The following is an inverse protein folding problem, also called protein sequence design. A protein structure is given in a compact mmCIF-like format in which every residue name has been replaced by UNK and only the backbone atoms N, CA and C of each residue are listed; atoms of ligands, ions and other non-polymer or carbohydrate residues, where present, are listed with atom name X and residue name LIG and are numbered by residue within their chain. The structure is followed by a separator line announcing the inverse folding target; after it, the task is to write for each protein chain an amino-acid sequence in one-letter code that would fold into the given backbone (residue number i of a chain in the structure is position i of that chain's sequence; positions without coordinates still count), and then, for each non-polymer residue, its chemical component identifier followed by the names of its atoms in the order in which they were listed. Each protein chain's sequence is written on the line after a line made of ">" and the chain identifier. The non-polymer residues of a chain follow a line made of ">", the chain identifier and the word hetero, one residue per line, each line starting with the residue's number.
data_IF_903986527166
#
_entry.id   IF_903986527166
#
_cell.length_a   1.000
_cell.length_b   1.000
_cell.length_c   1.000
_cell.angle_alpha   90.00
_cell.angle_beta   90.00
_cell.angle_gamma   90.00
#
_symmetry.space_group_name_H-M   'P 1'
#
loop_
_entity.id
_entity.type
_entity.pdbx_description
1 polymer ?
#
# COMPACT_ATOMS: atom_id res chain seq x y z
N UNK A 1 -3.81 -20.62 -7.22
CA UNK A 1 -3.74 -21.76 -6.80
C UNK A 1 -2.34 -21.85 -5.78
N UNK A 2 -1.98 -21.10 -5.15
CA UNK A 2 -0.92 -20.90 -4.20
C UNK A 2 -1.03 -20.45 -2.77
N UNK A 3 -2.48 -20.99 -2.60
CA UNK A 3 -2.47 -20.44 -1.20
C UNK A 3 -3.64 -21.97 -0.92
N UNK A 4 -3.49 -22.48 -1.40
CA UNK A 4 -3.89 -23.95 -0.11
C UNK A 4 -3.33 -24.13 0.84
N UNK A 5 -4.19 -24.63 2.25
CA UNK A 5 -3.72 -24.54 3.53
C UNK A 5 -3.17 -25.17 3.60
N UNK A 6 -2.50 -26.64 2.79
CA UNK A 6 -1.79 -27.63 2.65
C UNK A 6 -0.47 -26.92 1.96
N UNK A 7 -0.38 -26.08 1.37
CA UNK A 7 1.01 -25.47 1.14
C UNK A 7 1.74 -24.41 2.07
N UNK A 8 0.67 -23.78 2.84
CA UNK A 8 1.29 -23.09 4.18
C UNK A 8 1.61 -23.93 5.20
N UNK A 9 0.92 -25.05 5.21
CA UNK A 9 1.36 -26.20 6.45
C UNK A 9 2.80 -27.01 6.11
N UNK A 10 3.15 -27.02 4.50
CA UNK A 10 4.30 -27.77 4.47
C UNK A 10 5.47 -26.45 4.34
N UNK A 11 4.71 -25.37 4.20
CA UNK A 11 6.24 -24.30 4.27
C UNK A 11 6.55 -24.41 5.93
N UNK A 12 5.43 -24.67 6.64
CA UNK A 12 5.61 -24.60 8.51
C UNK A 12 6.84 -25.41 8.75
N UNK A 13 6.11 -27.11 7.86
CA UNK A 13 6.72 -27.79 8.20
C UNK A 13 8.28 -28.11 7.78
N UNK A 14 8.92 -27.76 6.89
CA UNK A 14 10.11 -27.82 6.07
C UNK A 14 10.87 -27.58 7.56
N UNK A 15 11.02 -28.72 8.44
CA UNK A 15 11.68 -28.54 9.32
C UNK A 15 13.34 -28.42 9.42
N UNK A 16 13.62 -27.06 8.49
CA UNK A 16 15.23 -26.83 8.52
C UNK A 16 15.38 -25.80 9.38
N UNK A 17 14.00 -25.54 10.16
CA UNK A 17 14.54 -24.07 11.30
C UNK A 17 13.97 -24.96 12.92
N UNK A 18 13.36 -25.99 12.80
CA UNK A 18 13.44 -26.64 14.34
C UNK A 18 14.68 -27.62 14.72
N UNK A 19 15.58 -27.67 14.24
CA UNK A 19 16.95 -27.91 14.78
C UNK A 19 17.43 -26.70 15.06
N UNK A 20 17.11 -25.54 15.15
CA UNK A 20 17.98 -24.35 15.31
C UNK A 20 17.39 -23.61 16.62
N UNK A 21 15.91 -23.85 16.87
CA UNK A 21 15.65 -23.90 17.76
C UNK A 21 15.43 -24.16 19.28
N UNK A 22 16.18 -25.49 19.03
CA UNK A 22 16.40 -26.88 20.22
C UNK A 22 17.52 -26.16 20.48
N UNK A 23 18.40 -25.77 19.76
CA UNK A 23 20.17 -25.03 19.83
C UNK A 23 20.15 -23.88 21.18
N UNK A 24 19.09 -22.63 20.61
CA UNK A 24 19.37 -21.35 20.88
C UNK A 24 18.29 -21.15 22.39
N UNK A 25 16.82 -22.06 22.25
CA UNK A 25 15.96 -21.55 23.06
C UNK A 25 15.54 -20.11 23.01
N UNK A 26 15.72 -19.58 21.79
CA UNK A 26 15.12 -18.46 21.92
C UNK A 26 14.43 -18.48 20.22
N UNK A 27 13.32 -18.04 20.27
CA UNK A 27 12.63 -18.53 18.82
C UNK A 27 12.35 -17.16 18.18
N UNK A 28 13.13 -15.74 18.01
CA UNK A 28 13.60 -14.69 17.47
C UNK A 28 13.60 -14.47 16.33
N UNK A 29 14.66 -15.96 16.23
CA UNK A 29 14.98 -15.74 14.57
C UNK A 29 14.27 -16.06 13.66
N UNK A 30 13.29 -17.54 13.92
CA UNK A 30 12.39 -18.00 13.09
C UNK A 30 11.62 -17.30 12.99
N UNK A 31 10.68 -16.68 14.03
CA UNK A 31 9.79 -15.70 13.71
C UNK A 31 9.87 -14.31 12.89
N UNK A 32 11.28 -13.72 13.21
CA UNK A 32 11.94 -12.66 12.14
C UNK A 32 11.94 -13.36 10.69
N UNK A 33 12.43 -14.19 10.29
CA UNK A 33 12.52 -15.63 9.00
C UNK A 33 10.92 -15.37 8.80
N UNK A 34 10.34 -16.19 9.51
CA UNK A 34 8.51 -16.16 8.89
C UNK A 34 8.07 -14.68 8.44
N UNK A 35 8.42 -13.60 8.88
CA UNK A 35 7.44 -13.14 8.85
C UNK A 35 8.67 -12.20 7.99
N UNK A 36 9.58 -12.07 7.74
CA UNK A 36 10.21 -11.55 6.52
C UNK A 36 9.44 -12.70 5.08
N UNK A 37 9.38 -13.56 5.05
CA UNK A 37 8.75 -14.00 3.96
C UNK A 37 7.23 -13.75 3.59
N UNK A 38 6.68 -13.52 5.00
CA UNK A 38 5.31 -13.30 4.79
C UNK A 38 5.36 -11.67 4.10
N UNK A 39 5.91 -10.67 4.30
CA UNK A 39 6.27 -9.46 4.08
C UNK A 39 6.48 -9.54 2.52
N UNK A 40 7.65 -10.42 1.97
CA UNK A 40 7.45 -10.54 0.51
C UNK A 40 6.61 -11.19 -0.31
N UNK A 41 5.57 -11.85 0.15
CA UNK A 41 4.26 -12.55 -0.22
C UNK A 41 3.54 -11.54 -0.50
N UNK A 42 3.24 -10.69 0.80
CA UNK A 42 2.45 -9.42 0.93
C UNK A 42 2.57 -8.51 -0.10
N UNK A 43 3.71 -8.18 0.20
CA UNK A 43 4.16 -6.99 -1.13
C UNK A 43 4.15 -7.44 -2.12
N UNK A 44 4.67 -8.45 -2.57
CA UNK A 44 4.31 -9.13 -4.22
C UNK A 44 3.17 -8.83 -4.63
N UNK A 45 1.44 -8.97 -3.60
CA UNK A 45 0.19 -8.97 -4.18
C UNK A 45 0.02 -7.60 -4.29
N UNK A 46 0.32 -6.83 -3.11
CA UNK A 46 0.19 -5.74 -3.34
C UNK A 46 0.58 -4.61 -4.62
N UNK A 47 1.76 -5.08 -5.11
CA UNK A 47 2.29 -4.50 -6.56
C UNK A 47 1.06 -5.02 -7.36
N UNK A 48 0.92 -6.14 -7.52
CA UNK A 48 0.34 -6.63 -8.53
C UNK A 48 -1.48 -6.27 -8.31
N UNK A 49 -1.78 -5.61 -7.35
CA UNK A 49 -3.29 -5.13 -7.26
C UNK A 49 -3.21 -3.55 -7.35
N UNK A 50 -2.51 -2.75 -7.01
CA UNK A 50 -1.96 -1.47 -7.12
C UNK A 50 -1.38 -1.19 -8.93
N UNK A 51 -0.48 -2.08 -9.21
CA UNK A 51 -0.07 -1.55 -10.40
C UNK A 51 -0.85 -0.72 -11.65
N UNK A 52 -2.30 -1.65 -11.64
CA UNK A 52 -2.90 -0.74 -12.64
C UNK A 52 -3.17 0.64 -12.52
N UNK A 53 -3.35 0.97 -11.34
CA UNK A 53 -3.57 2.17 -10.92
C UNK A 53 -2.39 3.33 -11.44
N UNK A 54 -0.80 2.81 -11.11
CA UNK A 54 0.63 3.31 -11.59
C UNK A 54 -0.23 3.65 -13.10
N UNK A 55 0.09 2.83 -13.63
CA UNK A 55 -0.27 2.58 -15.31
C UNK A 55 -1.54 4.06 -15.67
N UNK A 56 -2.74 3.83 -15.53
CA UNK A 56 -4.02 4.86 -15.20
C UNK A 56 -3.11 5.98 -14.91
N UNK A 57 -2.11 6.24 -13.87
CA UNK A 57 -2.01 7.79 -12.99
C UNK A 57 -1.24 8.16 -14.40
N UNK A 58 0.06 7.42 -14.94
CA UNK A 58 0.97 7.43 -16.27
C UNK A 58 0.62 7.91 -17.14
N UNK A 59 -0.63 7.25 -17.52
CA UNK A 59 -1.77 6.94 -18.64
C UNK A 59 -1.62 8.85 -19.39
N UNK A 60 -1.91 10.00 -17.66
CA UNK A 60 -2.59 11.06 -18.09
C UNK A 60 -4.16 10.88 -18.46
N UNK A 61 -5.10 10.15 -18.34
CA UNK A 61 -6.07 10.52 -18.82
C UNK A 61 -6.70 11.36 -17.97
N UNK A 62 -7.42 12.29 -18.17
CA UNK A 62 -7.85 13.06 -17.21
C UNK A 62 -9.82 13.30 -17.73
N UNK A 63 -10.36 13.20 -16.67
CA UNK A 63 -12.08 13.22 -16.51
C UNK A 63 -12.30 15.00 -16.42
N UNK A 64 -13.05 15.43 -17.47
CA UNK A 64 -13.77 16.98 -16.76
C UNK A 64 -14.76 16.58 -17.42
N UNK A 65 -15.91 16.91 -16.11
CA UNK A 65 -17.34 17.49 -15.98
C UNK A 65 -18.43 18.53 -16.85
N UNK A 66 -17.06 19.25 -17.78
CA UNK A 66 -17.95 20.96 -18.30
C UNK A 66 -18.49 20.68 -18.87
N UNK A 67 -19.30 19.70 -19.74
CA UNK A 67 -20.44 19.54 -20.25
C UNK A 67 -21.33 19.68 -19.18
N UNK A 68 -21.73 19.33 -18.24
CA UNK A 68 -22.66 19.29 -17.54
C UNK A 68 -22.63 20.50 -16.55
N UNK A 69 -21.33 20.72 -16.30
CA UNK A 69 -21.29 22.13 -15.50
C UNK A 69 -21.81 23.58 -16.39
N UNK A 70 -21.63 23.63 -17.75
CA UNK A 70 -22.14 24.40 -18.61
C UNK A 70 -23.97 24.63 -18.30
N UNK A 71 -24.26 23.79 -18.07
CA UNK A 71 -25.95 23.90 -17.87
C UNK A 71 -26.27 23.62 -16.37
N UNK A 72 -25.15 23.14 -15.13
CA UNK A 72 -25.89 23.27 -13.52
C UNK A 72 -25.08 24.39 -12.82
N UNK A 73 -25.30 25.04 -11.76
CA UNK A 73 -24.80 25.13 -10.77
C UNK A 73 -23.59 24.32 -10.47
N UNK A 74 -23.26 23.13 -10.45
CA UNK A 74 -22.35 22.09 -10.41
C UNK A 74 -20.75 22.47 -10.56
N UNK A 75 -20.08 22.56 -9.42
CA UNK A 75 -18.80 22.48 -9.10
C UNK A 75 -18.00 21.95 -10.76
N UNK A 76 -17.12 22.59 -11.72
CA UNK A 76 -16.12 22.21 -12.62
C UNK A 76 -15.03 21.21 -12.25
N UNK A 77 -15.22 19.95 -12.32
CA UNK A 77 -14.06 19.03 -11.45
C UNK A 77 -13.14 18.52 -12.46
N UNK A 78 -11.79 18.35 -12.40
CA UNK A 78 -11.13 18.11 -13.33
C UNK A 78 -10.34 17.40 -12.68
N UNK A 79 -9.90 15.99 -12.80
CA UNK A 79 -9.42 14.75 -12.50
C UNK A 79 -8.53 14.05 -12.80
N UNK A 80 -7.80 13.12 -12.92
CA UNK A 80 -7.26 12.25 -13.64
C UNK A 80 -7.63 10.96 -13.04
N UNK A 81 -8.38 9.78 -13.58
CA UNK A 81 -9.12 8.65 -13.50
C UNK A 81 -8.22 7.85 -12.80
N UNK A 82 -6.86 7.74 -12.96
CA UNK A 82 -5.37 7.11 -12.17
C UNK A 82 -5.61 7.46 -10.57
N UNK A 83 -5.60 8.91 -10.10
CA UNK A 83 -6.20 9.72 -9.26
C UNK A 83 -7.13 9.08 -8.06
N UNK A 84 -8.71 9.20 -8.88
CA UNK A 84 -9.59 8.56 -8.70
C UNK A 84 -9.85 6.88 -7.95
N UNK A 85 -9.10 6.43 -9.33
CA UNK A 85 -9.06 4.73 -8.84
C UNK A 85 -8.41 4.65 -7.54
N UNK A 86 -6.80 5.51 -7.29
CA UNK A 86 -6.02 5.45 -6.38
C UNK A 86 -6.94 6.27 -4.88
N UNK A 87 -8.05 6.59 -4.82
CA UNK A 87 -8.83 7.40 -3.77
C UNK A 87 -9.61 6.42 -2.97
N UNK A 88 -10.30 5.61 -4.26
CA UNK A 88 -11.27 4.56 -3.59
C UNK A 88 -9.88 3.45 -3.27
N UNK A 89 -9.26 2.87 -3.69
CA UNK A 89 -8.51 1.76 -3.29
C UNK A 89 -7.67 1.97 -1.91
N UNK A 90 -7.11 3.44 -1.79
CA UNK A 90 -6.63 3.77 -0.44
C UNK A 90 -8.05 3.58 0.63
N UNK A 91 -9.65 4.13 0.18
CA UNK A 91 -10.42 3.89 1.46
C UNK A 91 -10.35 2.39 1.65
N UNK A 92 -10.60 1.34 0.89
CA UNK A 92 -10.68 -0.07 1.30
C UNK A 92 -9.98 -0.20 1.88
N UNK A 93 -8.64 -0.39 1.47
CA UNK A 93 -6.72 -0.42 2.31
C UNK A 93 -6.82 0.11 3.72
N UNK A 94 -7.56 1.53 3.74
CA UNK A 94 -7.37 1.99 5.21
C UNK A 94 -8.47 1.29 5.88
N UNK A 95 -9.33 0.57 5.74
CA UNK A 95 -10.76 0.24 6.50
C UNK A 95 -10.09 -1.18 7.08
N UNK A 96 -9.68 -1.58 5.61
CA UNK A 96 -9.10 -3.35 6.20
C UNK A 96 -7.68 -3.30 6.99
N UNK A 97 -7.17 -2.22 6.99
CA UNK A 97 -5.85 -2.10 8.07
C UNK A 97 -6.28 -1.70 9.15
N UNK A 98 -7.67 -0.97 9.60
CA UNK A 98 -8.26 -0.70 10.88
C UNK A 98 -8.66 -2.25 11.29
N UNK A 99 -9.37 -2.67 10.94
CA UNK A 99 -10.38 -4.75 11.03
C UNK A 99 -8.62 -5.02 11.25
N UNK A 100 -7.84 -5.19 10.69
CA UNK A 100 -6.52 -6.35 10.78
C UNK A 100 -5.59 -5.74 11.70
N UNK A 101 -6.19 -4.41 11.86
CA UNK A 101 -4.73 -4.00 13.29
C UNK A 101 -5.50 -4.71 14.56
N UNK A 102 -6.99 -4.20 14.69
CA UNK A 102 -7.82 -4.98 16.01
C UNK A 102 -7.60 -6.88 16.13
N UNK A 103 -7.82 -6.63 15.23
CA UNK A 103 -7.31 -8.47 15.02
C UNK A 103 -6.24 -8.53 15.56
N UNK A 104 -5.14 -8.04 15.05
CA UNK A 104 -3.71 -8.29 15.68
C UNK A 104 -3.81 -8.02 17.16
N UNK A 105 -4.36 -6.66 17.78
CA UNK A 105 -4.10 -6.14 18.25
C UNK A 105 -4.61 -7.31 20.18
N UNK A 106 -6.03 -7.50 19.27
CA UNK A 106 -6.30 -8.43 20.07
C UNK A 106 -6.00 -9.64 20.49
N UNK A 107 -5.58 -10.21 19.41
CA UNK A 107 -4.81 -11.53 19.76
C UNK A 107 -3.22 -11.56 20.37
N UNK A 108 -2.74 -10.41 20.12
CA UNK A 108 -1.59 -10.10 21.04
C UNK A 108 -1.91 -10.29 23.10
N UNK A 109 -3.11 -9.42 23.05
CA UNK A 109 -3.64 -9.02 24.05
C UNK A 109 -4.12 -10.02 25.06
N UNK A 110 -4.64 -11.37 24.11
CA UNK A 110 -5.21 -12.35 24.30
C UNK A 110 -3.99 -13.41 24.49
N UNK A 111 -3.34 -13.58 23.69
CA UNK A 111 -1.72 -14.17 23.85
C UNK A 111 -0.97 -13.92 24.78
N UNK A 112 -0.98 -12.67 25.24
CA UNK A 112 0.07 -12.29 25.94
C UNK A 112 -0.58 -12.27 27.64
N UNK A 113 -1.69 -11.83 27.82
CA UNK A 113 -2.78 -12.28 29.14
C UNK A 113 -2.57 -14.14 29.80
N UNK A 114 -2.95 -14.88 28.31
CA UNK A 114 -3.13 -15.83 28.28
C UNK A 114 -1.84 -16.92 28.86
N UNK A 115 -0.48 -16.65 28.06
CA UNK A 115 0.45 -16.83 28.32
C UNK A 115 1.68 -16.75 28.71
N UNK A 116 1.16 -15.42 29.45
CA UNK A 116 2.23 -14.41 30.05
C UNK A 116 2.14 -13.32 30.73
N UNK A 117 1.11 -14.01 31.76
CA UNK A 117 0.23 -13.37 32.90
C UNK A 117 0.89 -13.49 33.87
N UNK A 118 2.20 -13.50 34.50
CA UNK A 118 3.15 -13.51 35.46
C UNK A 118 3.61 -12.13 35.74
N UNK A 119 3.45 -10.94 37.00
CA UNK A 119 4.07 -10.05 36.54
C UNK A 119 5.42 -10.79 37.09
N UNK A 120 6.50 -10.28 36.29
CA UNK A 120 7.79 -10.53 36.50
C UNK A 120 8.92 -11.69 35.76
N UNK A 121 8.14 -11.74 34.40
CA UNK A 121 9.18 -12.21 33.69
C UNK A 121 10.18 -11.38 32.74
N UNK A 122 11.05 -10.76 33.02
CA UNK A 122 11.97 -9.89 32.11
C UNK A 122 12.13 -9.59 30.43
N UNK A 123 12.04 -11.16 30.64
CA UNK A 123 12.39 -11.49 29.17
C UNK A 123 11.02 -11.31 28.32
N UNK A 124 10.14 -10.64 28.53
CA UNK A 124 9.49 -10.10 27.82
C UNK A 124 9.14 -9.04 27.50
N UNK A 125 9.96 -7.57 27.57
CA UNK A 125 10.24 -6.32 27.69
C UNK A 125 10.99 -6.45 25.99
N UNK A 126 11.77 -7.23 25.63
CA UNK A 126 12.48 -7.16 24.19
C UNK A 126 11.44 -7.44 22.61
N UNK A 127 10.22 -8.50 23.42
CA UNK A 127 9.51 -8.87 22.35
C UNK A 127 8.81 -7.54 22.39
N UNK A 128 7.97 -7.00 23.86
CA UNK A 128 7.52 -5.89 23.36
C UNK A 128 7.93 -4.70 22.27
N UNK A 129 9.22 -4.65 22.93
CA UNK A 129 9.79 -3.32 21.90
C UNK A 129 10.21 -3.83 20.75
N UNK A 130 10.15 -5.07 20.06
CA UNK A 130 10.25 -5.81 18.67
C UNK A 130 9.01 -5.13 17.89
N UNK A 131 7.81 -5.92 19.00
CA UNK A 131 6.62 -5.39 18.59
C UNK A 131 6.01 -4.23 18.18
N UNK A 132 6.20 -3.06 19.57
CA UNK A 132 6.16 -1.79 18.79
C UNK A 132 7.31 -0.99 17.67
N UNK A 133 8.50 -1.77 17.28
CA UNK A 133 9.52 -1.14 16.52
C UNK A 133 9.05 -2.14 15.09
N UNK A 134 7.98 -2.75 15.14
CA UNK A 134 7.53 -3.65 13.98
C UNK A 134 7.14 -2.26 13.33
N UNK A 135 5.99 -1.48 13.10
CA UNK A 135 5.53 -0.57 12.40
C UNK A 135 6.16 0.12 11.69
N UNK A 136 7.69 0.78 12.77
CA UNK A 136 8.32 1.83 11.98
C UNK A 136 9.48 1.18 11.09
N UNK A 137 10.03 0.00 11.69
CA UNK A 137 10.96 -1.06 10.72
C UNK A 137 10.50 -1.27 9.15
N UNK A 138 8.69 -1.33 9.36
CA UNK A 138 7.84 -1.76 7.95
C UNK A 138 7.81 -0.59 6.98
N UNK A 139 7.89 0.91 7.55
CA UNK A 139 7.81 2.36 7.62
C UNK A 139 9.55 2.63 6.25
N UNK A 140 10.45 1.98 7.36
CA UNK A 140 11.99 2.30 6.88
C UNK A 140 12.12 1.52 5.84
N UNK A 141 11.39 0.11 5.64
CA UNK A 141 11.96 -0.64 4.12
C UNK A 141 11.43 0.12 3.15
N UNK A 142 10.19 0.39 3.03
CA UNK A 142 9.40 1.08 2.44
C UNK A 142 10.35 2.35 1.69
N UNK A 143 11.22 3.00 2.37
CA UNK A 143 11.49 4.37 1.36
C UNK A 143 12.46 3.77 0.60
N UNK A 144 13.65 2.78 0.24
CA UNK A 144 14.18 2.61 -0.84
C UNK A 144 13.25 1.93 -2.27
N UNK A 145 12.56 1.42 -1.43
CA UNK A 145 11.22 1.24 -2.77
C UNK A 145 10.68 2.33 -3.34
N UNK A 146 10.41 3.68 -2.19
CA UNK A 146 10.18 4.80 -2.72
C UNK A 146 10.85 5.84 -3.66
N UNK A 147 12.12 5.35 -3.55
CA UNK A 147 13.31 6.30 -3.74
C UNK A 147 13.06 5.60 -5.20
N UNK A 148 13.46 4.50 -5.28
CA UNK A 148 13.58 3.89 -7.21
C UNK A 148 12.38 4.29 -7.60
N UNK A 149 10.59 3.93 -7.26
CA UNK A 149 9.99 4.31 -7.70
C UNK A 149 9.65 6.04 -8.62
N UNK A 150 10.41 7.06 -7.95
CA UNK A 150 10.81 8.37 -8.31
C UNK A 150 11.93 8.44 -9.29
N UNK A 151 12.94 7.53 -9.62
CA UNK A 151 13.95 7.55 -10.09
C UNK A 151 13.45 6.97 -11.77
N UNK A 152 12.86 5.86 -11.62
CA UNK A 152 11.78 5.25 -12.51
C UNK A 152 10.76 5.96 -13.65
N UNK A 153 10.26 6.94 -12.80
CA UNK A 153 8.69 7.68 -12.80
C UNK A 153 9.16 8.36 -14.28
N UNK A 154 10.08 8.79 -15.04
CA UNK A 154 9.96 9.79 -16.02
C UNK A 154 10.52 8.51 -17.37
N UNK A 155 10.98 7.24 -17.15
CA UNK A 155 10.89 6.08 -18.12
C UNK A 155 9.53 5.75 -18.42
N UNK A 156 8.86 5.54 -16.91
CA UNK A 156 7.70 4.51 -17.04
C UNK A 156 6.58 5.51 -17.30
N UNK A 157 6.68 6.60 -17.42
CA UNK A 157 5.45 7.66 -18.13
C UNK A 157 5.89 7.86 -19.56
N UNK A 158 6.96 7.82 -20.11
CA UNK A 158 7.38 7.80 -21.30
C UNK A 158 6.87 5.95 -22.26
N UNK A 159 7.51 5.13 -21.13
CA UNK A 159 6.83 3.88 -21.21
C UNK A 159 5.22 3.53 -21.88
N UNK A 160 4.15 3.97 -20.84
CA UNK A 160 2.57 3.94 -20.75
C UNK A 160 2.42 4.62 -22.34
N UNK A 161 2.82 6.20 -22.01
CA UNK A 161 1.88 6.83 -23.01
C UNK A 161 2.46 6.24 -24.43
N UNK A 162 3.56 5.57 -25.02
CA UNK A 162 4.08 4.81 -25.71
C UNK A 162 2.70 3.92 -26.47
N UNK A 163 2.50 3.10 -25.08
CA UNK A 163 1.59 2.16 -25.29
C UNK A 163 0.36 2.43 -25.39
N UNK A 164 0.00 3.81 -24.85
CA UNK A 164 -1.43 4.58 -25.29
C UNK A 164 -1.58 5.06 -26.41
N UNK A 165 -1.03 5.08 -27.21
CA UNK A 165 -0.72 5.94 -28.66
C UNK A 165 -1.08 4.45 -29.45
N UNK A 166 -0.02 3.49 -29.29
CA UNK A 166 -0.17 2.17 -29.94
C UNK A 166 -1.67 1.73 -30.30
N UNK A 167 -2.66 2.08 -28.86
CA UNK A 167 -3.76 1.59 -28.37
C UNK A 167 -4.75 1.99 -28.62
N UNK A 168 -4.54 3.68 -29.50
CA UNK A 168 -5.28 4.28 -30.47
C UNK A 168 -5.92 5.53 -29.42
N UNK A 169 -5.34 5.77 -28.49
CA UNK A 169 -5.06 7.08 -27.60
C UNK A 169 -4.73 8.39 -28.95
N UNK A 170 -5.13 8.99 -29.81
CA UNK A 170 -4.83 10.11 -30.35
C UNK A 170 -4.73 11.62 -30.23
N UNK A 171 -5.89 11.56 -29.24
CA UNK A 171 -6.38 12.85 -28.81
C UNK A 171 -5.47 13.48 -27.60
N UNK A 172 -4.21 14.09 -27.72
CA UNK A 172 -3.86 15.24 -26.61
C UNK A 172 -4.39 16.46 -26.86
N UNK A 173 -5.02 16.38 -25.18
CA UNK A 173 -5.82 17.22 -25.05
C UNK A 173 -4.75 17.99 -24.08
N UNK A 174 -4.10 19.06 -24.85
CA UNK A 174 -3.53 20.51 -24.02
C UNK A 174 -4.30 21.24 -23.36
N UNK A 175 -4.52 20.59 -22.09
CA UNK A 175 -5.46 21.78 -21.42
C UNK A 175 -4.70 22.91 -21.42
N UNK A 176 -5.36 23.74 -22.23
CA UNK A 176 -4.55 25.32 -21.86
C UNK A 176 -5.90 25.72 -20.77
N UNK A 177 -5.10 26.30 -19.51
CA UNK A 177 -5.97 26.70 -18.16
C UNK A 177 -5.44 28.79 -18.81
N UNK A 178 -7.25 29.62 -19.19
CA UNK A 178 -6.70 30.62 -18.85
C UNK A 178 -7.36 31.16 -17.65
N UNK A 179 -6.61 31.68 -16.44
CA UNK A 179 -7.47 31.72 -15.30
C UNK A 179 -7.98 33.50 -15.87
N UNK A 180 -9.22 33.65 -16.42
CA UNK A 180 -9.70 35.22 -16.30
C UNK A 180 -9.96 35.50 -14.75
N UNK A 181 -9.17 36.35 -14.60
CA UNK A 181 -9.61 37.51 -13.26
C UNK A 181 -10.50 37.75 -13.45
N UNK A 182 -11.38 37.56 -12.13
CA UNK A 182 -12.84 38.28 -12.21
C UNK A 182 -12.73 39.56 -11.65
N UNK A 183 -12.43 40.87 -12.59
CA UNK A 183 -12.88 42.39 -11.87
C UNK A 183 -13.96 42.24 -11.09
N UNK A 184 -13.90 42.73 -9.99
CA UNK A 184 -14.84 43.12 -8.75
C UNK A 184 -15.43 44.13 -9.28
N UNK A 185 -16.12 44.61 -10.07
CA UNK A 185 -16.93 46.53 -10.18
C UNK A 185 -17.52 46.19 -8.71
N UNK A 186 -16.34 47.22 -8.71
CA UNK A 186 -17.05 48.19 -6.72
C UNK A 186 -18.14 48.78 -7.95
N UNK A 187 -19.43 48.66 -7.47
CA UNK A 187 -20.48 49.37 -7.92
C UNK A 187 -20.32 50.64 -6.43
N UNK A 188 -20.12 51.31 -6.98
CA UNK A 188 -19.93 52.65 -6.28
C UNK A 188 -21.72 53.18 -5.77
#
# INVERSE_FOLDING_TARGET
>A
MFTTPEVIASILEADVISEFDIALKIPILTRLLAESILLMITFGLSILLFSPIWLLKDSGIIFTNKNIVENSNEILIIKSIGDWFQTILKGYSGIAVIITYFFIITNFITQYIDNLGFPGNLLNIPSLILWLGLPFYLVLSTIPALILHDIIKKHRINYVRKIGVKVGIKDTAIASFKLKKIEKNKST
#
